data_IF_198449213440
#
_entry.id   IF_198449213440
#
_cell.length_a   1.000
_cell.length_b   1.000
_cell.length_c   1.000
_cell.angle_alpha   90.00
_cell.angle_beta   90.00
_cell.angle_gamma   90.00
#
_symmetry.space_group_name_H-M   'P 1'
#
loop_
_entity.id
_entity.type
_entity.pdbx_description
1 polymer ?
#
# COMPACT_ATOMS: atom_id res chain seq x y z
N UNK A 1 -5.28 -27.50 40.26
CA UNK A 1 -5.54 -26.60 39.28
C UNK A 1 -4.10 -26.21 38.54
N UNK A 2 -3.99 -26.22 37.20
CA UNK A 2 -3.37 -25.74 36.29
C UNK A 2 -2.02 -26.05 36.02
N UNK A 3 -1.40 -27.10 34.39
CA UNK A 3 -2.06 -26.64 33.28
C UNK A 3 -1.67 -27.28 32.15
N UNK A 4 -2.01 -28.36 31.29
CA UNK A 4 -1.26 -29.17 30.51
C UNK A 4 -0.88 -28.21 29.57
N UNK A 5 0.64 -28.05 29.02
CA UNK A 5 0.98 -27.45 28.51
C UNK A 5 0.87 -28.43 26.63
N UNK A 6 -0.25 -28.32 26.48
CA UNK A 6 -0.31 -28.68 24.77
C UNK A 6 0.62 -28.20 23.65
N UNK A 7 1.69 -28.77 23.56
CA UNK A 7 2.66 -28.46 22.95
C UNK A 7 1.54 -28.78 21.31
N UNK A 8 0.35 -28.13 20.88
CA UNK A 8 -0.03 -28.83 19.72
C UNK A 8 1.15 -28.67 18.62
N UNK A 9 1.94 -29.22 18.27
CA UNK A 9 2.51 -29.18 17.10
C UNK A 9 1.41 -29.07 15.59
N UNK A 10 1.31 -28.26 15.11
CA UNK A 10 0.43 -28.09 13.78
C UNK A 10 0.48 -29.48 12.64
N UNK A 11 -0.67 -29.92 12.66
CA UNK A 11 -0.21 -30.84 11.76
C UNK A 11 0.04 -30.63 10.44
N UNK A 12 -0.03 -31.17 9.42
CA UNK A 12 0.64 -30.52 7.89
C UNK A 12 -0.65 -30.07 7.00
N UNK A 13 -2.05 -30.46 7.52
CA UNK A 13 -2.86 -30.16 7.09
C UNK A 13 -3.37 -28.63 7.67
N UNK A 14 -3.38 -28.28 8.96
CA UNK A 14 -3.12 -26.77 9.49
C UNK A 14 -2.59 -26.22 8.90
N UNK A 15 -1.04 -26.53 8.38
CA UNK A 15 -0.24 -25.75 8.00
C UNK A 15 -0.76 -25.40 6.23
N UNK A 16 -1.26 -26.46 5.75
CA UNK A 16 -1.70 -25.74 4.57
C UNK A 16 -2.96 -25.22 4.37
N UNK A 17 -3.69 -25.16 5.61
CA UNK A 17 -4.61 -24.29 5.35
C UNK A 17 -4.34 -22.92 5.81
N UNK A 18 -3.25 -22.78 6.62
CA UNK A 18 -2.92 -21.22 7.33
C UNK A 18 -1.70 -20.53 6.21
N UNK A 19 -1.43 -21.13 5.02
CA UNK A 19 -0.72 -20.75 4.18
C UNK A 19 -1.83 -20.14 2.99
N UNK A 20 -2.91 -21.06 2.65
CA UNK A 20 -4.15 -20.77 2.17
C UNK A 20 -4.97 -19.29 2.44
N UNK A 21 -5.04 -19.48 3.71
CA UNK A 21 -5.66 -18.10 4.24
C UNK A 21 -4.53 -16.73 4.35
N UNK A 22 -3.31 -17.26 4.35
CA UNK A 22 -2.26 -16.08 4.13
C UNK A 22 -2.23 -15.35 2.83
N UNK A 23 -2.63 -16.71 1.66
CA UNK A 23 -2.12 -16.38 0.01
C UNK A 23 -3.53 -15.77 0.20
N UNK A 24 -4.34 -15.82 0.32
CA UNK A 24 -6.01 -15.27 0.52
C UNK A 24 -5.87 -14.15 0.98
N UNK A 25 -5.42 -13.27 1.81
CA UNK A 25 -5.22 -12.31 2.39
C UNK A 25 -4.42 -11.34 1.84
N UNK A 26 -3.57 -11.82 0.59
CA UNK A 26 -2.32 -11.37 0.06
C UNK A 26 -2.99 -11.35 -1.63
N UNK A 27 -3.97 -11.94 -1.69
CA UNK A 27 -4.44 -12.17 -3.09
C UNK A 27 -5.99 -10.58 -3.74
N UNK A 28 -5.26 -9.42 -2.97
CA UNK A 28 -6.14 -8.43 -3.44
C UNK A 28 -5.62 -7.58 -4.89
N UNK A 29 -6.55 -7.84 -5.79
CA UNK A 29 -5.65 -6.55 -7.15
C UNK A 29 -5.45 -5.66 -6.64
N UNK A 30 -4.09 -5.28 -6.69
CA UNK A 30 -3.83 -3.61 -6.28
C UNK A 30 -3.87 -2.85 -7.17
N UNK A 31 -4.01 -2.40 -8.12
CA UNK A 31 -4.58 -1.80 -8.91
C UNK A 31 -5.93 -1.51 -9.58
N UNK A 32 -6.49 -1.12 -8.95
CA UNK A 32 -7.87 -0.55 -9.20
C UNK A 32 -8.17 0.04 -11.08
N UNK A 33 -9.32 -0.12 -11.17
CA UNK A 33 -10.14 0.05 -12.50
C UNK A 33 -10.80 1.95 -12.74
N UNK A 34 -9.81 2.52 -12.96
CA UNK A 34 -10.57 3.70 -13.08
C UNK A 34 -12.64 4.06 -13.65
N UNK A 35 -13.10 3.20 -13.77
CA UNK A 35 -14.46 2.86 -13.90
C UNK A 35 -14.93 2.33 -12.68
N UNK A 36 -14.18 1.84 -11.74
CA UNK A 36 -14.57 1.33 -10.68
C UNK A 36 -14.72 2.04 -9.32
N UNK A 37 -14.15 3.43 -9.85
CA UNK A 37 -13.51 4.40 -8.24
C UNK A 37 -14.45 5.51 -8.74
N UNK A 38 -15.48 5.99 -7.73
CA UNK A 38 -16.08 7.57 -7.50
C UNK A 38 -15.66 8.40 -7.15
N UNK A 39 -14.64 8.08 -6.62
CA UNK A 39 -13.91 9.14 -5.51
C UNK A 39 -12.52 9.37 -5.42
N UNK A 40 -11.57 10.25 -5.20
CA UNK A 40 -10.48 9.97 -5.11
C UNK A 40 -10.06 9.16 -3.30
N UNK A 41 -8.87 8.16 -3.73
CA UNK A 41 -9.09 7.17 -2.55
C UNK A 41 -7.57 8.31 -1.36
N UNK A 42 -7.35 9.59 -1.76
CA UNK A 42 -6.80 10.22 -0.73
C UNK A 42 -7.79 11.21 -0.32
N UNK A 43 -8.04 12.80 -0.79
CA UNK A 43 -8.80 13.62 -0.21
C UNK A 43 -10.15 13.24 -0.51
N UNK A 44 -11.39 12.31 -1.06
CA UNK A 44 -12.12 11.44 -1.16
C UNK A 44 -13.29 12.28 -1.45
N UNK A 45 -12.57 13.70 -2.70
CA UNK A 45 -13.05 14.40 -3.73
C UNK A 45 -14.02 13.51 -4.42
N UNK A 46 -15.13 13.42 -4.92
CA UNK A 46 -16.13 12.50 -6.24
C UNK A 46 -15.21 13.08 -7.68
N UNK A 47 -14.90 11.84 -8.65
CA UNK A 47 -14.31 12.46 -10.03
C UNK A 47 -15.44 12.69 -10.69
N UNK A 48 -15.66 14.32 -11.23
CA UNK A 48 -16.04 14.99 -12.02
C UNK A 48 -15.94 14.48 -13.85
N UNK A 49 -17.21 14.46 -14.28
CA UNK A 49 -16.74 13.74 -15.76
C UNK A 49 -15.37 14.42 -16.45
N UNK A 50 -14.86 13.95 -16.78
CA UNK A 50 -13.80 14.33 -17.86
C UNK A 50 -12.17 14.83 -16.62
N UNK A 51 -12.08 14.59 -15.54
CA UNK A 51 -11.63 14.33 -14.30
C UNK A 51 -10.19 13.39 -14.76
N UNK A 52 -8.96 13.23 -14.72
CA UNK A 52 -8.15 12.35 -15.01
C UNK A 52 -8.39 11.26 -13.53
N UNK A 53 -8.23 10.52 -13.59
CA UNK A 53 -8.07 9.07 -12.54
C UNK A 53 -6.76 8.84 -13.02
N UNK A 54 -5.84 8.84 -11.31
CA UNK A 54 -4.31 8.72 -12.01
C UNK A 54 -3.90 7.19 -10.84
N UNK A 55 -3.99 5.86 -10.73
CA UNK A 55 -3.14 5.08 -10.15
C UNK A 55 -2.13 5.68 -9.14
N UNK A 56 -2.08 5.16 -8.45
CA UNK A 56 -0.84 5.02 -7.34
C UNK A 56 0.01 3.99 -7.99
N UNK A 57 1.90 4.38 -8.15
CA UNK A 57 2.84 3.02 -8.86
C UNK A 57 2.82 2.03 -7.79
N UNK A 58 2.44 2.10 -6.57
CA UNK A 58 2.58 1.58 -5.55
C UNK A 58 1.91 0.28 -4.96
N UNK A 59 0.46 1.47 -4.20
CA UNK A 59 -0.45 0.49 -3.67
C UNK A 59 -1.51 0.25 -4.89
N UNK A 60 -1.86 0.98 -6.22
CA UNK A 60 -2.60 0.76 -7.36
C UNK A 60 -3.98 1.42 -7.41
N UNK A 61 -4.40 1.97 -6.19
CA UNK A 61 -5.28 2.95 -5.72
C UNK A 61 -5.26 4.12 -6.70
N UNK A 62 -7.16 4.84 -6.87
CA UNK A 62 -6.73 5.56 -7.58
C UNK A 62 -6.85 7.11 -6.94
N UNK A 63 -6.09 8.46 -7.42
CA UNK A 63 -6.35 9.08 -6.99
C UNK A 63 -6.21 10.72 -8.35
N UNK A 64 -6.73 11.55 -7.17
CA UNK A 64 -6.46 13.05 -8.42
C UNK A 64 -5.38 13.52 -8.36
N UNK A 65 -4.72 14.24 -9.13
CA UNK A 65 -3.46 14.89 -9.56
C UNK A 65 -2.61 15.86 -8.31
N UNK A 66 -3.65 16.20 -7.68
CA UNK A 66 -3.19 17.28 -6.52
C UNK A 66 -3.15 15.61 -5.24
N UNK A 67 -3.68 14.73 -5.11
CA UNK A 67 -2.99 13.72 -4.33
C UNK A 67 -2.12 12.60 -5.10
N UNK A 68 -1.39 12.63 -6.06
CA UNK A 68 -0.66 12.20 -6.83
C UNK A 68 0.59 12.84 -7.24
N UNK A 69 0.83 13.86 -7.05
CA UNK A 69 2.12 15.01 -6.85
C UNK A 69 3.34 14.33 -6.31
N UNK A 70 3.36 13.20 -5.21
CA UNK A 70 4.84 12.69 -4.86
C UNK A 70 5.32 12.05 -5.92
N UNK A 71 6.59 11.69 -6.47
CA UNK A 71 7.36 10.97 -7.01
C UNK A 71 8.33 10.79 -6.24
N UNK A 72 8.38 9.09 -5.88
CA UNK A 72 9.82 8.43 -6.17
C UNK A 72 10.53 8.83 -6.70
N UNK A 73 11.82 8.72 -6.32
CA UNK A 73 13.34 8.37 -7.45
C UNK A 73 13.99 7.49 -7.84
N UNK A 74 14.11 7.35 -9.00
CA UNK A 74 14.89 5.93 -9.70
C UNK A 74 15.42 4.94 -8.25
N UNK A 75 15.19 3.73 -7.66
CA UNK A 75 16.08 2.90 -6.87
C UNK A 75 16.90 2.11 -7.77
N UNK A 76 17.82 3.09 -8.93
CA UNK A 76 18.93 1.95 -9.51
C UNK A 76 18.66 2.20 -10.75
N UNK A 77 19.42 2.01 -11.96
CA UNK A 77 20.24 2.78 -13.11
C UNK A 77 19.01 2.19 -14.43
N UNK A 78 18.03 1.07 -13.58
CA UNK A 78 17.15 0.69 -14.77
C UNK A 78 15.85 1.36 -14.68
N UNK A 79 15.66 2.26 -12.96
CA UNK A 79 13.94 2.04 -12.55
C UNK A 79 13.70 3.50 -13.08
N UNK A 80 12.60 4.04 -13.24
CA UNK A 80 11.86 5.28 -13.65
C UNK A 80 11.09 5.86 -12.38
N UNK A 81 11.14 7.74 -12.74
CA UNK A 81 10.21 8.01 -11.11
C UNK A 81 9.14 7.77 -11.44
N UNK A 82 8.37 7.46 -10.51
CA UNK A 82 7.10 7.11 -9.92
C UNK A 82 6.16 7.56 -8.97
N UNK A 83 5.10 8.09 -9.61
CA UNK A 83 4.23 9.22 -9.05
C UNK A 83 3.39 7.98 -7.99
N UNK A 84 3.19 8.20 -6.70
CA UNK A 84 2.47 7.57 -5.52
C UNK A 84 2.15 8.56 -4.53
N UNK A 85 0.90 8.10 -3.69
CA UNK A 85 0.15 8.85 -2.90
C UNK A 85 1.19 9.55 -1.32
N UNK A 86 0.70 10.18 -1.03
CA UNK A 86 1.37 10.40 0.48
C UNK A 86 1.43 9.90 1.50
N UNK A 87 0.81 8.38 1.48
CA UNK A 87 0.84 7.20 2.16
C UNK A 87 1.90 6.57 1.77
N UNK A 88 2.12 6.19 0.66
CA UNK A 88 3.29 5.43 -0.15
C UNK A 88 4.49 6.13 -0.26
N UNK A 89 3.83 7.25 -0.17
CA UNK A 89 5.38 8.04 -0.51
C UNK A 89 6.54 8.08 0.87
N UNK A 90 5.54 8.83 1.87
CA UNK A 90 6.04 8.22 3.29
C UNK A 90 6.47 6.69 3.69
N UNK A 91 5.75 5.53 3.37
CA UNK A 91 6.73 4.27 3.50
C UNK A 91 8.02 4.11 2.73
N UNK A 92 8.17 4.56 1.48
CA UNK A 92 8.97 4.49 0.20
C UNK A 92 10.09 5.22 0.69
N UNK A 93 10.23 6.64 0.69
CA UNK A 93 10.65 7.49 1.67
C UNK A 93 11.36 7.01 3.06
N UNK A 94 12.71 6.50 3.52
CA UNK A 94 12.97 5.67 4.25
C UNK A 94 13.58 7.51 5.09
N UNK A 95 13.92 8.27 4.40
CA UNK A 95 14.35 9.53 4.99
C UNK A 95 13.59 10.46 5.99
N UNK A 96 12.42 10.30 5.41
CA UNK A 96 11.05 11.56 5.99
C UNK A 96 11.59 11.28 7.60
N UNK A 97 12.68 11.36 8.08
CA UNK A 97 13.15 11.58 9.49
C UNK A 97 13.14 13.36 9.57
N UNK A 98 12.23 14.45 10.40
CA UNK A 98 12.11 15.35 10.88
C UNK A 98 13.54 16.06 10.80
N UNK A 99 13.82 16.62 10.22
CA UNK A 99 15.23 17.50 9.80
C UNK A 99 15.62 18.26 10.70
N UNK A 100 14.75 18.50 12.09
CA UNK A 100 14.54 19.45 12.88
C UNK A 100 14.08 19.35 14.02
N UNK A 101 15.02 18.64 14.77
CA UNK A 101 15.07 17.51 15.95
C UNK A 101 16.31 17.33 16.72
N UNK A 102 17.25 18.26 16.89
CA UNK A 102 18.52 18.60 18.14
C UNK A 102 18.35 19.97 17.80
N UNK A 103 18.18 21.00 18.72
CA UNK A 103 18.45 21.98 19.14
C UNK A 103 18.02 22.05 20.48
N UNK A 104 18.75 21.34 21.68
CA UNK A 104 19.23 22.42 22.80
C UNK A 104 20.38 21.02 23.16
#
# INVERSE_FOLDING_TARGET
>A
MQDECHSVSPSPSTLKIQLERQREQTQEVRWQDPEDVTQCSGCKRPFETGMVKQNCRHCGAIFCSACLARVIPPSGTRSRPAHVCDMCHTLLVKDAAPKDAYDE
#
